data_IF_269047776152
#
_entry.id   IF_269047776152
#
_cell.length_a   1.000
_cell.length_b   1.000
_cell.length_c   1.000
_cell.angle_alpha   90.00
_cell.angle_beta   90.00
_cell.angle_gamma   90.00
#
_symmetry.space_group_name_H-M   'P 1'
#
loop_
_entity.id
_entity.type
_entity.pdbx_description
1 polymer ?
#
# COMPACT_ATOMS: atom_id res chain seq x y z
N UNK A 1 5.58 -36.57 10.82
CA UNK A 1 6.25 -35.28 10.37
C UNK A 1 6.48 -34.44 11.37
N UNK A 2 7.52 -34.44 12.43
CA UNK A 2 7.33 -33.96 13.63
C UNK A 2 7.71 -32.69 13.54
N UNK A 3 6.95 -31.74 13.95
CA UNK A 3 7.04 -30.29 13.88
C UNK A 3 7.93 -30.06 15.14
N UNK A 4 9.42 -29.86 15.40
CA UNK A 4 10.18 -29.33 16.71
C UNK A 4 9.20 -28.17 16.80
N UNK A 5 9.14 -27.60 18.60
CA UNK A 5 8.32 -26.92 18.77
C UNK A 5 9.47 -25.41 18.89
N UNK A 6 10.85 -25.50 18.54
CA UNK A 6 11.31 -24.35 18.99
C UNK A 6 11.58 -23.41 17.23
N UNK A 7 10.50 -23.74 16.41
CA UNK A 7 10.75 -22.62 15.37
C UNK A 7 9.36 -21.57 15.04
N UNK A 8 8.59 -22.04 16.06
CA UNK A 8 7.13 -21.05 16.05
C UNK A 8 7.66 -19.86 16.65
N UNK A 9 8.89 -19.43 17.41
CA UNK A 9 9.29 -18.26 18.06
C UNK A 9 9.95 -17.39 17.00
N UNK A 10 10.23 -17.78 16.05
CA UNK A 10 11.19 -17.15 15.53
C UNK A 10 11.02 -16.22 14.10
N UNK A 11 9.53 -16.64 13.39
CA UNK A 11 9.64 -15.88 12.09
C UNK A 11 8.58 -15.01 12.54
N UNK A 12 9.04 -13.40 12.38
CA UNK A 12 8.12 -12.36 11.46
C UNK A 12 7.94 -12.77 9.96
N UNK A 13 6.51 -12.75 9.47
CA UNK A 13 5.93 -13.12 8.34
C UNK A 13 5.91 -11.68 8.23
N UNK A 14 6.88 -11.21 6.99
CA UNK A 14 6.63 -9.88 6.30
C UNK A 14 6.03 -10.30 4.94
N UNK A 15 4.97 -10.06 4.12
CA UNK A 15 4.34 -9.87 3.45
C UNK A 15 5.17 -9.25 2.52
N UNK A 16 5.73 -9.39 1.20
CA UNK A 16 5.98 -8.57 -0.02
C UNK A 16 4.36 -8.06 -0.64
N UNK A 17 3.75 -6.95 0.08
CA UNK A 17 2.93 -6.45 -1.18
C UNK A 17 3.45 -6.27 -2.45
N UNK A 18 3.28 -7.52 -3.20
CA UNK A 18 3.78 -7.31 -4.88
C UNK A 18 1.75 -7.22 -5.70
N UNK A 19 0.97 -6.16 -5.40
CA UNK A 19 -0.13 -6.00 -5.89
C UNK A 19 -0.40 -5.05 -7.37
N UNK A 20 0.54 -4.29 -7.23
CA UNK A 20 0.40 -3.32 -8.11
C UNK A 20 1.21 -4.29 -9.46
N UNK A 21 0.91 -4.01 -10.54
CA UNK A 21 0.85 -4.52 -11.74
C UNK A 21 0.39 -5.94 -11.77
N UNK A 22 0.05 -6.79 -11.23
CA UNK A 22 -0.16 -7.86 -10.81
C UNK A 22 -1.73 -8.16 -11.44
N UNK A 23 -2.85 -6.59 -11.05
CA UNK A 23 -4.05 -6.73 -11.34
C UNK A 23 -4.11 -6.70 -12.91
N UNK A 24 -4.59 -7.36 -13.89
CA UNK A 24 -4.91 -7.59 -15.50
C UNK A 24 -5.77 -7.58 -15.80
N UNK A 25 -6.58 -6.53 -16.35
CA UNK A 25 -8.03 -7.17 -16.71
C UNK A 25 -7.59 -7.46 -18.62
N UNK A 26 -8.87 -8.32 -18.90
CA UNK A 26 -8.72 -9.03 -20.25
C UNK A 26 -8.74 -8.13 -20.84
N UNK A 27 -7.79 -8.39 -21.84
CA UNK A 27 -7.44 -7.61 -23.11
C UNK A 27 -6.47 -6.23 -22.83
N UNK A 28 -6.27 -5.90 -21.40
CA UNK A 28 -5.19 -4.43 -20.92
C UNK A 28 -4.03 -5.23 -20.57
N UNK A 29 -2.89 -4.55 -21.01
CA UNK A 29 -1.59 -4.61 -20.27
C UNK A 29 -1.38 -4.26 -18.61
N UNK A 30 0.12 -4.79 -18.23
CA UNK A 30 -0.13 -4.50 -17.04
C UNK A 30 -0.21 -3.12 -16.51
N UNK A 31 -0.19 -2.63 -15.68
CA UNK A 31 -0.40 -0.98 -14.97
C UNK A 31 -1.72 -0.74 -15.71
N UNK A 32 -2.74 -1.00 -16.14
CA UNK A 32 -4.02 -0.15 -16.71
C UNK A 32 -4.73 -0.19 -15.35
N UNK A 33 -4.93 1.07 -15.02
CA UNK A 33 -5.97 1.04 -14.38
C UNK A 33 -7.54 1.44 -14.59
N UNK A 34 -7.60 2.07 -15.85
CA UNK A 34 -8.81 2.80 -15.80
C UNK A 34 -10.13 1.50 -15.97
N UNK A 35 -10.31 0.67 -16.12
CA UNK A 35 -10.96 -0.52 -15.78
C UNK A 35 -11.50 -0.91 -14.08
N UNK A 36 -10.49 -0.23 -13.60
CA UNK A 36 -11.07 -0.43 -12.11
C UNK A 36 -11.95 0.75 -11.80
N UNK A 37 -11.60 2.21 -12.08
CA UNK A 37 -11.92 3.51 -12.47
C UNK A 37 -13.62 3.50 -13.11
N UNK A 38 -13.74 2.70 -13.72
CA UNK A 38 -15.08 2.83 -14.46
C UNK A 38 -15.94 1.51 -14.30
N UNK A 39 -15.20 1.26 -12.99
CA UNK A 39 -16.68 0.09 -11.97
C UNK A 39 -16.86 0.96 -10.90
N UNK A 40 -15.01 1.40 -10.13
CA UNK A 40 -15.36 2.39 -9.09
C UNK A 40 -14.81 3.90 -8.96
N UNK A 41 -15.66 4.68 -9.39
CA UNK A 41 -15.50 5.96 -10.18
C UNK A 41 -14.64 6.76 -9.13
N UNK A 42 -15.31 6.64 -7.92
CA UNK A 42 -15.19 7.00 -6.64
C UNK A 42 -13.89 6.81 -5.49
N UNK A 43 -13.57 5.22 -5.92
CA UNK A 43 -12.57 5.08 -5.47
C UNK A 43 -10.76 5.47 -6.05
N UNK A 44 -9.59 5.10 -5.22
CA UNK A 44 -8.08 5.05 -6.17
C UNK A 44 -7.94 3.35 -6.01
N UNK A 45 -7.07 3.14 -6.97
CA UNK A 45 -6.42 1.98 -7.55
C UNK A 45 -5.36 1.97 -6.04
N UNK A 46 -4.61 3.01 -5.34
CA UNK A 46 -4.03 2.79 -4.03
C UNK A 46 -4.72 2.57 -3.04
N UNK A 47 -6.07 3.17 -2.60
CA UNK A 47 -7.35 2.30 -1.78
C UNK A 47 -7.39 0.99 -1.92
N UNK A 48 -7.69 0.75 -3.65
CA UNK A 48 -7.45 -0.79 -3.43
C UNK A 48 -6.44 -1.83 -3.36
N UNK A 49 -5.75 -1.45 -3.27
CA UNK A 49 -4.12 -1.83 -2.92
C UNK A 49 -4.00 -2.33 -1.19
N UNK A 50 -4.68 -1.18 -0.99
CA UNK A 50 -4.61 -0.92 0.63
C UNK A 50 -5.50 -2.16 1.55
N UNK A 51 -6.31 -2.01 0.63
CA UNK A 51 -7.61 -3.07 1.15
C UNK A 51 -6.98 -4.67 0.84
N UNK A 52 -6.54 -4.47 -0.44
CA UNK A 52 -6.06 -6.07 -0.57
C UNK A 52 -4.95 -6.46 0.63
N UNK A 53 -3.82 -5.23 0.84
CA UNK A 53 -3.14 -5.77 2.43
C UNK A 53 -3.78 -5.82 3.60
N UNK A 54 -4.48 -5.32 3.63
CA UNK A 54 -5.63 -5.75 4.91
C UNK A 54 -5.81 -6.82 4.37
N UNK A 55 -6.60 -7.43 4.34
CA UNK A 55 -7.29 -8.66 3.52
C UNK A 55 -6.48 -9.61 3.60
N UNK A 56 -5.04 -9.61 3.49
CA UNK A 56 -4.16 -10.22 3.51
C UNK A 56 -3.24 -10.63 5.01
N UNK A 57 -3.32 -9.88 5.64
CA UNK A 57 -3.97 -9.66 7.25
C UNK A 57 -4.77 -10.05 7.72
N UNK A 58 -5.97 -10.22 6.98
CA UNK A 58 -6.94 -10.63 7.96
C UNK A 58 -6.85 -12.19 7.46
N UNK A 59 -6.77 -12.87 6.83
CA UNK A 59 -6.44 -14.11 6.37
C UNK A 59 -4.83 -14.21 7.26
N UNK A 60 -3.95 -14.04 6.94
CA UNK A 60 -2.85 -14.31 8.21
C UNK A 60 -3.39 -14.36 9.76
N UNK A 61 -4.18 -13.80 10.26
CA UNK A 61 -5.06 -13.76 11.61
C UNK A 61 -5.63 -14.94 11.77
N UNK A 62 -6.41 -15.02 11.12
CA UNK A 62 -6.99 -16.72 10.95
C UNK A 62 -6.12 -17.72 11.16
N UNK A 63 -4.95 -17.85 10.47
CA UNK A 63 -4.53 -19.07 10.44
C UNK A 63 -3.31 -18.91 12.18
N UNK A 64 -3.69 -20.49 12.28
CA UNK A 64 -3.10 -20.61 14.10
C UNK A 64 -1.68 -21.15 14.22
N UNK A 65 -0.90 -21.29 12.76
CA UNK A 65 0.51 -21.30 13.29
C UNK A 65 0.90 -19.90 12.76
N UNK A 66 0.79 -18.90 12.40
CA UNK A 66 0.52 -17.38 12.50
C UNK A 66 0.54 -16.44 13.55
N UNK A 67 1.83 -16.42 14.31
CA UNK A 67 2.58 -15.38 15.34
C UNK A 67 1.87 -13.92 14.96
N UNK A 68 0.53 -13.69 15.48
CA UNK A 68 -0.06 -12.19 14.81
C UNK A 68 0.37 -11.41 15.22
N UNK A 69 1.36 -11.16 16.46
CA UNK A 69 2.36 -10.25 17.55
C UNK A 69 3.49 -9.90 15.80
N UNK A 70 3.69 -10.91 15.07
CA UNK A 70 4.35 -10.48 13.87
C UNK A 70 4.35 -10.26 13.01
N UNK A 71 3.47 -10.12 11.77
CA UNK A 71 2.81 -9.51 10.90
C UNK A 71 3.78 -8.05 10.31
N UNK A 72 4.47 -8.06 9.71
CA UNK A 72 5.12 -6.95 8.92
C UNK A 72 4.79 -6.96 6.86
N UNK A 73 5.07 -5.62 6.54
CA UNK A 73 4.75 -5.56 5.39
C UNK A 73 6.32 -4.98 4.74
N UNK A 74 6.42 -5.06 3.58
CA UNK A 74 7.65 -4.28 2.72
C UNK A 74 7.20 -4.01 1.33
N UNK A 75 7.54 -2.95 1.05
CA UNK A 75 7.64 -2.40 -0.39
C UNK A 75 8.39 -1.53 -1.25
N UNK A 76 8.51 -1.07 -2.30
CA UNK A 76 9.53 -0.62 -3.14
C UNK A 76 8.47 0.43 -4.33
N UNK A 77 9.06 1.52 -4.17
CA UNK A 77 8.20 2.80 -5.06
C UNK A 77 7.04 2.60 -4.82
N UNK A 78 6.25 2.70 -5.54
CA UNK A 78 4.71 2.50 -5.39
C UNK A 78 4.44 1.38 -4.38
N UNK A 79 4.57 0.68 -3.92
CA UNK A 79 4.46 -0.52 -2.74
C UNK A 79 5.08 -0.12 -1.23
N UNK A 80 6.02 0.82 -1.66
CA UNK A 80 6.53 1.64 -0.44
C UNK A 80 5.40 2.53 -0.02
N UNK A 81 4.94 3.38 -0.59
CA UNK A 81 3.56 4.09 -0.26
C UNK A 81 2.86 3.44 0.23
N UNK A 82 1.96 2.21 -0.52
CA UNK A 82 1.30 0.72 0.15
C UNK A 82 1.99 0.54 1.50
N UNK A 83 2.63 0.67 1.71
CA UNK A 83 3.30 -0.22 2.95
C UNK A 83 3.09 0.72 3.57
N UNK A 84 3.28 1.86 3.57
CA UNK A 84 3.21 3.46 4.48
C UNK A 84 1.44 2.93 5.22
N UNK A 85 0.99 3.40 4.02
CA UNK A 85 -0.96 3.22 3.93
C UNK A 85 -1.00 2.38 5.04
N UNK A 86 -1.00 0.85 4.40
CA UNK A 86 -1.11 -0.07 5.54
C UNK A 86 -0.80 0.07 6.78
N UNK A 87 0.37 0.37 7.06
CA UNK A 87 0.86 0.27 8.14
C UNK A 87 0.12 1.91 9.29
N UNK A 88 -0.15 2.81 8.39
CA UNK A 88 -0.69 4.09 9.18
C UNK A 88 -2.53 3.56 9.26
N UNK A 89 -3.57 2.76 8.74
CA UNK A 89 -4.41 2.71 8.73
C UNK A 89 -4.77 0.85 10.16
N UNK A 90 -3.59 -0.09 9.88
CA UNK A 90 -3.79 -1.32 10.58
C UNK A 90 -2.38 -1.09 11.34
N UNK A 91 -2.97 -1.55 12.80
CA UNK A 91 -2.05 -1.68 13.91
C UNK A 91 -1.50 -3.07 13.90
N UNK A 92 -2.37 -3.97 13.40
CA UNK A 92 -1.83 -5.21 13.40
C UNK A 92 -0.72 -5.63 12.77
N UNK A 93 -0.63 -4.67 11.76
CA UNK A 93 1.24 -4.66 11.26
C UNK A 93 1.79 -4.72 11.99
N UNK A 94 2.70 -4.63 12.38
CA UNK A 94 4.23 -4.64 13.53
C UNK A 94 5.27 -3.74 13.11
N UNK A 95 5.65 -4.13 11.73
CA UNK A 95 7.08 -3.39 10.86
C UNK A 95 6.37 -3.31 9.72
N UNK A 96 7.09 -1.98 8.91
CA UNK A 96 7.52 -1.82 7.34
C UNK A 96 8.59 -1.52 7.09
N UNK A 97 8.88 -1.87 6.14
CA UNK A 97 9.45 -1.50 5.09
C UNK A 97 9.39 -0.81 3.97
N UNK A 98 9.43 0.61 4.01
CA UNK A 98 9.46 1.63 2.45
C UNK A 98 10.78 1.61 1.89
N UNK A 99 10.64 1.01 0.98
CA UNK A 99 12.17 1.94 -0.04
C UNK A 99 11.32 2.59 -1.01
N UNK A 100 11.95 3.78 -1.37
CA UNK A 100 11.53 4.66 -2.63
C UNK A 100 9.97 5.39 -2.26
N UNK A 101 9.47 4.90 -1.03
CA UNK A 101 8.31 4.86 -0.74
C UNK A 101 7.78 6.48 -0.06
N UNK A 102 8.92 7.25 0.40
CA UNK A 102 8.62 8.62 0.74
C UNK A 102 8.53 9.79 -0.22
N UNK A 103 7.79 10.32 -0.56
CA UNK A 103 7.90 11.21 -1.34
C UNK A 103 6.56 12.66 -1.07
N UNK A 104 7.13 13.87 -1.52
CA UNK A 104 6.40 15.10 -1.10
C UNK A 104 5.55 15.51 -2.47
N UNK A 105 4.39 15.68 -2.05
CA UNK A 105 3.86 15.79 -3.47
C UNK A 105 4.05 17.00 -4.25
N UNK A 106 3.86 18.03 -2.79
CA UNK A 106 4.81 19.23 -2.84
C UNK A 106 5.98 19.68 -3.84
N UNK A 107 6.74 18.89 -3.96
CA UNK A 107 8.25 18.62 -4.11
C UNK A 107 8.82 17.86 -5.44
N UNK A 108 7.74 17.18 -5.55
CA UNK A 108 7.87 16.13 -7.24
C UNK A 108 7.45 17.43 -7.63
N UNK A 109 8.77 17.21 -8.90
CA UNK A 109 8.35 18.26 -10.62
C UNK A 109 7.82 17.21 -11.21
N UNK A 110 7.58 16.48 -11.28
CA UNK A 110 6.80 15.75 -12.10
C UNK A 110 5.39 15.08 -11.82
N UNK A 111 4.85 15.59 -10.66
CA UNK A 111 3.95 15.48 -9.52
C UNK A 111 2.47 15.02 -10.48
N UNK A 112 1.93 15.30 -11.65
CA UNK A 112 1.44 14.92 -12.34
C UNK A 112 1.32 13.44 -12.72
N UNK A 113 2.36 13.08 -12.79
CA UNK A 113 2.56 10.99 -12.76
C UNK A 113 1.78 10.83 -11.63
N UNK A 114 1.43 11.08 -10.91
CA UNK A 114 0.34 10.33 -9.39
C UNK A 114 -0.93 10.46 -10.05
N UNK A 115 -1.62 11.06 -11.35
CA UNK A 115 -2.52 11.96 -11.42
C UNK A 115 -3.02 11.56 -13.33
N UNK A 116 -2.21 10.47 -13.92
CA UNK A 116 -2.39 10.72 -14.73
C UNK A 116 -4.17 10.25 -15.41
N UNK A 117 -4.58 10.81 -16.65
CA UNK A 117 -5.39 11.11 -17.07
C UNK A 117 -6.05 9.17 -18.12
N UNK A 118 -4.96 8.49 -18.54
CA UNK A 118 -4.98 7.67 -18.98
C UNK A 118 -3.95 6.59 -18.27
N UNK A 119 -3.95 4.98 -18.64
CA UNK A 119 -3.12 3.98 -18.19
C UNK A 119 -3.06 3.86 -16.39
N UNK A 120 -2.23 3.60 -15.83
CA UNK A 120 -1.85 4.11 -14.85
C UNK A 120 -2.11 4.99 -13.69
N UNK A 121 -3.28 5.81 -13.23
CA UNK A 121 -4.13 6.45 -12.83
C UNK A 121 -3.95 6.26 -11.28
N UNK A 122 -3.01 6.66 -10.54
CA UNK A 122 -2.64 5.82 -9.40
C UNK A 122 -3.16 6.94 -8.36
N UNK A 123 -3.76 8.09 -7.98
CA UNK A 123 -4.28 9.04 -7.03
C UNK A 123 -5.77 10.34 -8.00
N UNK A 124 -6.07 10.07 -8.62
CA UNK A 124 -6.95 10.86 -9.21
C UNK A 124 -7.52 12.33 -8.67
N UNK A 125 -7.85 12.07 -7.43
CA UNK A 125 -8.46 13.07 -6.36
C UNK A 125 -7.32 13.94 -6.51
N UNK A 126 -5.91 13.92 -6.74
CA UNK A 126 -5.12 14.94 -6.24
C UNK A 126 -4.75 15.63 -7.72
N UNK A 127 -5.80 15.26 -8.77
CA UNK A 127 -5.36 16.00 -9.93
C UNK A 127 -5.54 17.35 -10.23
N UNK A 128 -6.92 17.64 -9.54
CA UNK A 128 -7.54 19.45 -9.70
C UNK A 128 -6.51 19.95 -9.02
N UNK A 129 -5.94 19.64 -7.33
CA UNK A 129 -4.57 20.48 -6.69
C UNK A 129 -3.36 20.61 -7.62
N UNK A 130 -2.92 19.44 -8.59
CA UNK A 130 -1.73 19.83 -9.11
C UNK A 130 -2.25 20.51 -10.45
N UNK A 131 -3.24 20.57 -11.44
CA UNK A 131 -3.51 21.41 -12.27
C UNK A 131 -3.58 22.77 -12.25
N UNK A 132 -3.87 23.00 -10.84
CA UNK A 132 -4.21 24.72 -10.32
C UNK A 132 -3.10 25.41 -9.44
N UNK A 133 -2.15 24.66 -9.58
CA UNK A 133 -0.76 24.52 -8.39
C UNK A 133 -1.44 24.98 -6.81
N UNK A 134 -2.36 24.05 -5.98
CA UNK A 134 -2.97 23.95 -5.02
C UNK A 134 -1.66 23.44 -4.12
N UNK A 135 -1.96 23.50 -2.96
CA UNK A 135 -1.25 22.70 -1.66
C UNK A 135 -2.15 21.36 -1.72
N UNK A 136 -1.23 19.87 -1.92
CA UNK A 136 -2.06 18.79 -1.50
C UNK A 136 -2.98 19.25 -0.75
N UNK A 137 -4.17 18.51 -0.23
CA UNK A 137 -4.65 18.12 0.73
C UNK A 137 -3.99 17.16 2.32
N UNK A 138 -3.50 16.33 1.55
CA UNK A 138 -2.13 15.79 2.48
C UNK A 138 -0.85 15.69 1.83
N UNK A 139 0.30 15.14 2.72
CA UNK A 139 1.32 14.40 2.24
C UNK A 139 1.68 13.50 2.48
N UNK A 140 3.09 12.13 2.30
CA UNK A 140 3.08 11.09 2.48
C UNK A 140 3.52 10.94 3.98
N UNK A 141 4.34 12.40 4.65
CA UNK A 141 4.99 11.94 6.02
C UNK A 141 3.77 12.41 7.00
N UNK A 142 2.79 13.35 6.48
CA UNK A 142 1.52 13.16 7.35
C UNK A 142 0.74 11.57 7.83
N UNK A 143 0.55 10.77 6.52
CA UNK A 143 0.24 9.78 7.00
C UNK A 143 0.94 9.02 7.54
N UNK A 144 2.15 9.42 7.33
CA UNK A 144 3.81 8.04 8.18
C UNK A 144 3.89 8.22 9.86
N UNK A 145 2.95 9.78 10.10
CA UNK A 145 2.97 10.41 11.33
C UNK A 145 1.79 9.54 12.18
N UNK A 146 0.75 8.54 11.39
CA UNK A 146 -0.32 8.36 11.79
C UNK A 146 0.02 6.87 12.34
N UNK A 147 1.57 6.09 11.99
CA UNK A 147 1.65 5.17 12.43
C UNK A 147 2.29 5.84 13.96
N UNK A 148 1.67 4.54 14.98
CA UNK A 148 2.13 4.68 16.69
C UNK A 148 3.46 4.14 16.76
N UNK A 149 3.84 4.61 17.45
CA UNK A 149 4.99 3.70 17.86
C UNK A 149 4.39 2.04 18.48
N UNK A 150 4.96 1.38 17.97
CA UNK A 150 4.86 -0.30 18.06
C UNK A 150 5.77 -0.89 18.84
N UNK A 151 5.81 -0.68 20.23
CA UNK A 151 6.45 -1.29 21.53
C UNK A 151 6.59 -2.95 20.93
N UNK A 152 7.68 -3.30 21.04
CA UNK A 152 7.87 -4.88 20.74
C UNK A 152 7.94 -5.97 21.97
#
# INVERSE_FOLDING_TARGET
MVILPTLQERWALIITVAIIGERIYQGKNSFESEPFYEQYPTWSIVGKNIEDSLAAVDVLHELDFINKNRIGVNGHSHEGHNAIFAMALDERIRVGISNYGMSLFSQEEERLEWTLDEGYIYIPALRMYFLEDLEPPLEIHEVAALIPSRSG
#
